data_IF_290991463354
#
_entry.id   IF_290991463354
#
_cell.length_a   1.000
_cell.length_b   1.000
_cell.length_c   1.000
_cell.angle_alpha   90.00
_cell.angle_beta   90.00
_cell.angle_gamma   90.00
#
_symmetry.space_group_name_H-M   'P 1'
#
loop_
_entity.id
_entity.type
_entity.pdbx_description
1 polymer ?
#
# COMPACT_ATOMS: atom_id res chain seq x y z
N UNK A 1 17.88 -28.11 6.76
CA UNK A 1 18.10 -27.73 8.00
C UNK A 1 17.12 -28.27 9.50
N UNK A 2 17.32 -28.36 10.19
CA UNK A 2 16.37 -28.18 11.03
C UNK A 2 16.36 -27.44 12.29
N UNK A 3 15.45 -26.41 12.58
CA UNK A 3 15.15 -25.49 13.43
C UNK A 3 13.59 -25.68 14.16
N UNK A 4 13.25 -25.27 15.31
CA UNK A 4 12.61 -25.03 15.96
C UNK A 4 11.80 -23.26 15.99
N UNK A 5 10.54 -24.00 15.59
CA UNK A 5 9.90 -22.16 15.69
C UNK A 5 8.81 -22.59 16.85
N UNK A 6 8.87 -21.12 17.45
CA UNK A 6 7.12 -21.23 18.69
C UNK A 6 6.53 -20.05 17.31
N UNK A 7 5.05 -21.24 17.57
CA UNK A 7 4.14 -20.50 16.76
C UNK A 7 2.86 -20.32 17.99
N UNK A 8 1.71 -19.45 17.11
CA UNK A 8 0.93 -19.38 18.61
C UNK A 8 -0.29 -20.24 17.87
N UNK A 9 -0.73 -20.91 18.70
CA UNK A 9 -1.62 -21.97 18.60
C UNK A 9 -2.58 -21.52 17.62
N UNK A 10 -3.35 -20.83 17.01
CA UNK A 10 -4.31 -20.19 16.00
C UNK A 10 -3.64 -19.84 14.61
N UNK A 11 -2.27 -20.08 14.92
CA UNK A 11 -1.29 -20.18 13.59
C UNK A 11 -0.72 -21.68 13.41
N UNK A 12 -1.25 -22.39 14.32
CA UNK A 12 -0.70 -23.86 14.28
C UNK A 12 -2.07 -24.28 13.51
N UNK A 13 -3.15 -23.59 14.16
CA UNK A 13 -4.34 -24.85 13.81
C UNK A 13 -4.85 -24.64 12.23
N UNK A 14 -4.53 -23.52 12.01
CA UNK A 14 -4.71 -23.04 10.13
C UNK A 14 -3.72 -23.94 9.12
N UNK A 15 -2.45 -23.39 9.70
CA UNK A 15 -1.41 -24.38 9.07
C UNK A 15 -1.94 -25.98 8.96
N UNK A 16 -2.40 -26.44 10.13
CA UNK A 16 -2.60 -28.19 9.69
C UNK A 16 -3.64 -27.79 9.15
N UNK A 17 -4.79 -26.98 9.52
CA UNK A 17 -6.01 -27.34 8.69
C UNK A 17 -5.66 -27.56 6.76
N UNK A 18 -4.72 -26.09 6.62
CA UNK A 18 -4.26 -26.01 4.94
C UNK A 18 -3.33 -27.58 4.47
N UNK A 19 -2.72 -27.40 5.68
CA UNK A 19 -1.86 -29.16 5.09
C UNK A 19 -2.83 -30.21 4.89
N UNK A 20 -4.32 -30.59 5.48
CA UNK A 20 -5.35 -31.55 5.17
C UNK A 20 -5.35 -31.17 4.41
N UNK A 21 -6.07 -29.98 3.65
CA UNK A 21 -6.84 -29.87 2.83
C UNK A 21 -6.01 -29.77 1.55
N UNK A 22 -4.29 -29.27 1.58
CA UNK A 22 -3.67 -29.73 0.37
C UNK A 22 -3.30 -30.78 0.10
N UNK A 23 -3.56 -32.03 1.06
CA UNK A 23 -3.00 -33.18 1.17
C UNK A 23 -1.48 -33.32 1.25
N UNK A 24 -0.75 -32.07 2.01
CA UNK A 24 0.45 -31.66 1.81
C UNK A 24 1.12 -32.13 3.24
N UNK A 25 2.55 -32.45 3.71
CA UNK A 25 3.11 -32.29 4.93
C UNK A 25 2.97 -31.01 5.43
N UNK A 26 2.68 -30.40 6.92
CA UNK A 26 2.84 -29.40 7.89
C UNK A 26 4.08 -28.63 7.31
N UNK A 27 5.16 -29.52 7.28
CA UNK A 27 6.47 -28.81 6.86
C UNK A 27 6.63 -28.04 5.67
N UNK A 28 6.02 -28.85 4.25
CA UNK A 28 6.20 -28.25 3.07
C UNK A 28 4.97 -26.89 2.86
N UNK A 29 4.10 -26.94 4.28
CA UNK A 29 2.80 -25.95 3.68
C UNK A 29 3.29 -24.40 4.92
N UNK A 30 4.40 -24.52 5.90
CA UNK A 30 5.07 -24.15 6.61
C UNK A 30 6.50 -23.07 5.82
N UNK A 31 7.24 -24.03 4.81
CA UNK A 31 7.70 -23.84 4.24
C UNK A 31 7.88 -22.89 3.09
N UNK A 32 6.60 -23.10 2.42
CA UNK A 32 6.15 -22.47 1.28
C UNK A 32 5.15 -20.94 1.54
N UNK A 33 4.81 -20.91 2.68
CA UNK A 33 3.82 -19.66 3.79
C UNK A 33 5.22 -18.85 4.06
N UNK A 34 6.49 -19.31 4.64
CA UNK A 34 7.59 -18.79 4.70
C UNK A 34 8.35 -18.13 3.33
N UNK A 35 7.95 -18.77 2.53
CA UNK A 35 8.72 -18.11 1.15
C UNK A 35 8.14 -16.93 0.86
N UNK A 36 7.03 -17.38 0.72
CA UNK A 36 6.08 -16.26 0.35
C UNK A 36 5.51 -15.08 1.06
N UNK A 37 5.83 -14.95 2.24
CA UNK A 37 6.17 -14.36 3.35
C UNK A 37 6.92 -13.35 3.10
N UNK A 38 8.57 -13.87 2.71
CA UNK A 38 9.99 -13.13 2.66
C UNK A 38 9.52 -12.58 1.28
N UNK A 39 9.23 -13.03 0.01
CA UNK A 39 8.88 -12.37 -0.98
C UNK A 39 8.39 -11.06 -0.69
N UNK A 40 7.42 -11.03 -0.10
CA UNK A 40 6.20 -10.17 -0.11
C UNK A 40 6.60 -9.19 0.88
N UNK A 41 7.66 -9.30 1.92
CA UNK A 41 8.74 -8.64 2.95
C UNK A 41 9.63 -7.42 1.81
N UNK A 42 10.26 -8.52 0.55
CA UNK A 42 11.33 -8.00 -0.03
C UNK A 42 10.73 -7.00 -1.02
N UNK A 43 9.38 -7.78 -1.70
CA UNK A 43 8.87 -6.87 -2.61
C UNK A 43 8.22 -5.45 -2.55
N UNK A 44 8.23 -5.70 -0.70
CA UNK A 44 7.58 -4.12 -0.31
C UNK A 44 8.70 -2.78 0.18
N UNK A 45 9.61 -2.97 -1.15
CA UNK A 45 10.49 -1.48 -1.88
C UNK A 45 9.35 -0.57 -1.89
N UNK A 46 9.50 0.63 -1.22
CA UNK A 46 8.24 1.62 -1.41
C UNK A 46 8.80 2.56 -2.28
N UNK A 47 7.61 2.24 -3.10
CA UNK A 47 8.04 2.87 -4.23
C UNK A 47 7.91 4.72 -3.89
N UNK A 48 8.88 5.25 -4.31
CA UNK A 48 8.95 6.39 -4.37
C UNK A 48 7.23 7.33 -5.13
N UNK A 49 6.62 7.98 -3.79
CA UNK A 49 5.38 8.41 -3.88
C UNK A 49 6.06 9.79 -5.31
N UNK A 50 5.22 9.59 -6.80
CA UNK A 50 4.89 10.15 -7.75
C UNK A 50 3.70 10.84 -7.56
N UNK A 51 3.91 12.13 -7.98
CA UNK A 51 2.68 13.18 -8.31
C UNK A 51 2.85 12.84 -9.39
N UNK A 52 1.20 13.26 -10.04
CA UNK A 52 0.74 13.05 -11.29
C UNK A 52 0.67 14.28 -11.64
N UNK A 53 1.04 15.62 -12.21
CA UNK A 53 0.70 17.15 -12.23
C UNK A 53 -0.12 16.86 -13.28
N UNK A 54 -1.03 17.82 -12.91
CA UNK A 54 -2.59 18.13 -14.32
C UNK A 54 -1.82 19.65 -14.44
N UNK A 55 -2.12 19.83 -15.98
CA UNK A 55 -1.62 20.88 -16.01
C UNK A 55 -2.51 22.21 -15.77
N UNK A 56 -2.99 23.23 -14.76
CA UNK A 56 -3.84 23.45 -14.73
C UNK A 56 -4.44 24.77 -15.30
N UNK A 57 -2.86 25.20 -16.03
CA UNK A 57 -2.98 26.53 -16.28
C UNK A 57 -2.71 27.96 -15.76
N UNK A 58 -2.66 29.17 -16.48
CA UNK A 58 -2.62 30.08 -15.44
C UNK A 58 -3.68 30.96 -15.94
N UNK A 59 -5.06 31.21 -15.52
CA UNK A 59 -6.02 32.35 -15.74
C UNK A 59 -4.94 33.47 -16.10
N UNK A 60 -4.96 34.16 -17.09
CA UNK A 60 -4.38 35.63 -17.16
C UNK A 60 -5.35 36.84 -16.44
N UNK A 61 -4.32 37.69 -15.84
CA UNK A 61 -5.00 38.35 -14.75
C UNK A 61 -4.86 37.68 -13.53
N UNK A 62 -4.79 36.28 -13.12
CA UNK A 62 -4.59 36.04 -11.88
C UNK A 62 -2.98 36.05 -11.05
N UNK A 63 -2.68 36.53 -10.04
CA UNK A 63 -1.67 36.29 -9.63
C UNK A 63 -1.81 35.55 -8.35
N UNK A 64 -0.95 33.68 -8.34
CA UNK A 64 -1.89 32.89 -7.54
C UNK A 64 -0.75 33.19 -6.27
N UNK A 65 0.36 33.70 -6.31
CA UNK A 65 1.07 34.49 -5.21
C UNK A 65 0.20 35.47 -4.53
N UNK A 66 -0.64 36.29 -4.48
CA UNK A 66 -1.47 36.98 -3.99
C UNK A 66 -3.28 36.51 -3.53
N UNK A 67 -3.00 36.25 -2.44
CA UNK A 67 -4.35 35.34 -1.85
C UNK A 67 -5.25 35.83 -1.86
N UNK A 68 -5.11 37.44 -1.31
CA UNK A 68 -6.08 38.32 -0.63
C UNK A 68 -6.95 38.79 -2.15
N UNK A 69 -6.27 39.32 -3.24
CA UNK A 69 -7.15 39.15 -4.44
C UNK A 69 -7.53 38.01 -4.86
N UNK A 70 -6.99 36.70 -4.89
CA UNK A 70 -8.13 35.54 -5.24
C UNK A 70 -9.46 35.56 -4.40
N UNK A 71 -9.06 35.55 -3.18
CA UNK A 71 -10.03 35.34 -2.23
C UNK A 71 -10.93 36.57 -2.84
N UNK A 72 -10.97 37.26 -2.52
CA UNK A 72 -11.80 38.72 -3.23
C UNK A 72 -12.33 39.05 -4.30
N UNK A 73 -11.88 38.02 -5.43
CA UNK A 73 -12.63 37.22 -7.01
C UNK A 73 -13.51 36.18 -6.74
N UNK A 74 -12.73 35.33 -5.59
CA UNK A 74 -13.83 33.92 -5.91
C UNK A 74 -14.98 33.91 -4.87
N UNK A 75 -15.11 34.86 -3.63
CA UNK A 75 -16.12 35.61 -3.39
C UNK A 75 -17.30 36.55 -3.85
N UNK A 76 -16.68 37.46 -5.25
CA UNK A 76 -17.77 38.20 -5.85
C UNK A 76 -18.37 37.16 -6.57
N UNK A 77 -18.03 35.95 -7.40
CA UNK A 77 -19.23 35.24 -8.60
C UNK A 77 -19.29 35.67 -9.89
N UNK A 78 -18.16 35.57 -10.51
CA UNK A 78 -18.04 36.11 -12.03
C UNK A 78 -17.88 34.64 -12.22
N UNK A 79 -18.03 33.17 -12.16
CA UNK A 79 -17.71 32.03 -12.79
C UNK A 79 -18.90 32.10 -14.25
N UNK A 80 -17.70 32.92 -15.31
CA UNK A 80 -18.46 32.67 -16.69
C UNK A 80 -17.85 31.74 -17.08
#
# INVERSE_FOLDING_TARGET
MRTTLTLDDALVERLRSDAEALGRSMKDVVNEALRLGLDAIESRVAVPYRTQPSDLGLRTGFNYDDIAELLARAEREDFG
#
